data_IF_290234947657
#
_entry.id   IF_290234947657
#
_cell.length_a   1.000
_cell.length_b   1.000
_cell.length_c   1.000
_cell.angle_alpha   90.00
_cell.angle_beta   90.00
_cell.angle_gamma   90.00
#
_symmetry.space_group_name_H-M   'P 1'
#
loop_
_entity.id
_entity.type
_entity.pdbx_description
1 polymer ?
#
# COMPACT_ATOMS: atom_id res chain seq x y z
N UNK A 1 10.48 18.37 -14.38
CA UNK A 1 9.19 17.57 -15.12
C UNK A 1 8.98 17.39 -16.17
N UNK A 2 9.31 18.61 -17.05
CA UNK A 2 9.18 18.77 -18.58
C UNK A 2 10.04 17.70 -19.57
N UNK A 3 10.91 17.13 -19.12
CA UNK A 3 11.88 16.87 -19.64
C UNK A 3 11.45 15.31 -19.80
N UNK A 4 10.82 14.60 -18.55
CA UNK A 4 9.99 13.58 -17.89
C UNK A 4 8.82 13.28 -18.43
N UNK A 5 8.07 14.43 -19.05
CA UNK A 5 7.00 14.24 -19.76
C UNK A 5 6.90 14.05 -21.20
N UNK A 6 8.10 15.08 -21.75
CA UNK A 6 8.92 15.03 -22.80
C UNK A 6 9.29 13.43 -23.31
N UNK A 7 9.70 12.62 -22.30
CA UNK A 7 10.29 10.97 -22.93
C UNK A 7 9.41 10.49 -22.53
N UNK A 8 7.70 10.60 -21.82
CA UNK A 8 6.76 10.05 -22.37
C UNK A 8 5.95 10.30 -23.24
N UNK A 9 6.09 11.15 -23.52
CA UNK A 9 5.32 11.79 -25.08
C UNK A 9 5.47 10.80 -26.38
N UNK A 10 7.10 11.07 -25.93
CA UNK A 10 8.07 10.58 -27.26
C UNK A 10 7.69 8.88 -27.33
N UNK A 11 7.59 8.44 -25.98
CA UNK A 11 7.20 6.93 -26.06
C UNK A 11 5.93 6.08 -26.42
N UNK A 12 4.76 7.27 -26.12
CA UNK A 12 3.52 7.06 -26.24
C UNK A 12 3.18 7.69 -27.91
N UNK A 13 3.76 8.11 -28.45
CA UNK A 13 4.28 8.54 -30.01
C UNK A 13 4.55 7.11 -30.66
N UNK A 14 6.36 6.97 -30.12
CA UNK A 14 6.26 6.00 -30.80
C UNK A 14 5.84 4.49 -30.86
N UNK A 15 5.16 4.14 -29.71
CA UNK A 15 4.56 3.34 -29.41
C UNK A 15 3.30 3.07 -30.64
N UNK A 16 2.54 4.15 -30.48
CA UNK A 16 1.47 4.51 -31.64
C UNK A 16 1.66 3.85 -32.71
N UNK A 17 2.97 4.22 -33.37
CA UNK A 17 3.56 4.17 -34.48
C UNK A 17 3.91 2.72 -34.79
N UNK A 18 4.59 2.13 -33.89
CA UNK A 18 5.19 0.69 -33.73
C UNK A 18 3.71 -0.56 -33.70
N UNK A 19 2.60 0.13 -33.29
CA UNK A 19 1.10 -0.50 -33.33
C UNK A 19 -0.03 0.05 -34.94
N UNK A 20 1.06 0.56 -35.76
CA UNK A 20 0.11 1.20 -36.97
C UNK A 20 0.63 -0.05 -38.20
N UNK A 21 -0.06 0.32 -39.16
CA UNK A 21 -0.27 -0.58 -40.48
C UNK A 21 1.14 0.17 -41.02
N UNK A 22 2.69 -0.27 -40.76
CA UNK A 22 3.73 0.06 -42.29
C UNK A 22 4.68 -0.87 -42.08
N UNK A 23 5.70 -0.44 -42.57
CA UNK A 23 6.86 -1.33 -42.67
C UNK A 23 7.71 -2.03 -41.76
N UNK A 24 8.32 -2.95 -41.77
CA UNK A 24 8.53 -4.17 -40.75
C UNK A 24 9.74 -3.10 -40.36
N UNK A 25 10.80 -2.24 -40.41
CA UNK A 25 12.21 -2.18 -40.38
C UNK A 25 11.45 -0.53 -39.83
N UNK A 26 10.96 -0.41 -40.12
CA UNK A 26 10.34 1.20 -39.83
C UNK A 26 9.25 1.00 -37.93
N UNK A 27 9.16 -0.47 -37.97
CA UNK A 27 8.23 -0.97 -36.71
C UNK A 27 9.53 -0.88 -35.59
N UNK A 28 10.04 -1.80 -35.92
CA UNK A 28 11.42 -2.42 -35.12
C UNK A 28 12.61 -1.07 -34.25
N UNK A 29 12.71 -0.02 -35.31
CA UNK A 29 12.84 0.99 -35.10
C UNK A 29 12.50 1.78 -33.76
N UNK A 30 10.78 2.06 -34.39
CA UNK A 30 10.00 2.69 -33.39
C UNK A 30 9.74 1.95 -32.09
N UNK A 31 9.64 0.87 -32.20
CA UNK A 31 9.83 -0.06 -30.87
C UNK A 31 11.06 0.24 -30.23
N UNK A 32 12.00 0.01 -30.39
CA UNK A 32 13.31 0.67 -29.80
C UNK A 32 13.45 1.51 -29.25
N UNK A 33 12.80 3.25 -29.69
CA UNK A 33 12.70 4.01 -29.49
C UNK A 33 12.13 4.34 -28.62
N UNK A 34 10.75 3.95 -28.80
CA UNK A 34 9.58 3.26 -27.57
C UNK A 34 10.13 2.64 -26.28
N UNK A 35 11.12 1.79 -26.56
CA UNK A 35 11.61 1.39 -25.09
C UNK A 35 13.03 2.10 -24.52
N UNK A 36 13.20 2.48 -25.13
CA UNK A 36 14.40 3.58 -24.77
C UNK A 36 14.08 4.80 -23.86
N UNK A 37 12.82 5.54 -24.91
CA UNK A 37 12.12 6.39 -24.13
C UNK A 37 11.07 6.26 -22.84
N UNK A 38 10.61 4.86 -22.79
CA UNK A 38 10.61 4.48 -21.22
C UNK A 38 10.95 3.94 -20.43
N UNK A 39 12.43 3.48 -20.66
CA UNK A 39 13.07 3.59 -19.37
C UNK A 39 14.10 5.00 -19.15
N UNK A 40 14.12 6.16 -19.94
CA UNK A 40 14.62 7.61 -19.63
C UNK A 40 13.01 7.72 -18.73
N UNK A 41 11.82 7.74 -19.19
CA UNK A 41 10.74 8.41 -18.17
C UNK A 41 10.70 7.76 -16.82
N UNK A 42 11.13 5.87 -16.64
CA UNK A 42 10.88 5.53 -15.65
C UNK A 42 12.11 6.16 -14.47
N UNK A 43 13.49 6.34 -14.91
CA UNK A 43 14.40 6.57 -14.58
C UNK A 43 14.17 8.61 -14.07
N UNK A 44 13.63 8.98 -15.18
CA UNK A 44 13.10 10.68 -14.90
C UNK A 44 12.42 10.69 -13.47
N UNK A 45 11.54 10.19 -13.80
CA UNK A 45 10.28 9.87 -12.99
C UNK A 45 10.73 9.90 -11.41
N UNK A 46 11.45 8.44 -11.27
CA UNK A 46 12.05 8.55 -9.93
C UNK A 46 13.31 9.86 -9.31
N UNK A 47 13.65 10.32 -10.30
CA UNK A 47 15.04 11.32 -10.03
C UNK A 47 13.85 12.37 -9.16
N UNK A 48 13.03 12.77 -10.43
CA UNK A 48 12.22 13.98 -9.76
C UNK A 48 11.32 13.40 -8.73
N UNK A 49 10.96 12.36 -8.26
CA UNK A 49 10.35 12.15 -6.82
C UNK A 49 11.60 12.75 -5.72
N UNK A 50 12.37 11.97 -6.27
CA UNK A 50 13.82 12.01 -5.39
C UNK A 50 13.66 13.66 -4.55
N UNK A 51 14.10 14.52 -5.96
CA UNK A 51 14.60 15.50 -6.10
C UNK A 51 12.80 16.61 -5.57
N UNK A 52 12.05 15.74 -5.56
CA UNK A 52 10.80 16.52 -4.52
C UNK A 52 10.66 15.69 -3.06
N UNK A 53 11.16 15.14 -3.13
CA UNK A 53 11.78 14.54 -1.30
C UNK A 53 12.58 15.43 -0.81
N UNK A 54 13.70 15.86 -1.27
CA UNK A 54 14.78 15.98 -1.01
C UNK A 54 14.46 18.13 -0.83
N UNK A 55 13.57 18.52 -1.70
CA UNK A 55 12.92 20.17 -1.50
C UNK A 55 12.19 20.15 -0.28
N UNK A 56 11.59 19.24 -0.32
CA UNK A 56 10.80 19.10 1.23
C UNK A 56 11.72 19.24 2.22
N UNK A 57 12.98 18.35 3.06
CA UNK A 57 13.95 19.09 3.65
C UNK A 57 14.53 20.16 3.74
N UNK A 58 14.66 20.50 2.38
CA UNK A 58 15.32 21.96 2.20
C UNK A 58 14.58 23.39 2.93
N UNK A 59 13.52 22.88 2.58
CA UNK A 59 11.97 23.72 3.15
C UNK A 59 11.69 23.84 4.25
N UNK A 60 11.93 22.15 5.03
CA UNK A 60 11.28 22.41 6.39
C UNK A 60 12.39 23.00 7.07
N UNK A 61 14.00 23.08 6.70
CA UNK A 61 14.89 23.51 7.54
C UNK A 61 14.81 25.01 7.36
N UNK A 62 14.66 25.48 6.43
CA UNK A 62 14.92 26.78 5.94
C UNK A 62 13.60 27.88 6.87
N UNK A 63 12.32 27.07 6.71
CA UNK A 63 11.31 27.59 7.59
C UNK A 63 11.87 27.12 8.97
N UNK A 64 12.35 26.41 9.54
CA UNK A 64 12.98 26.40 11.01
C UNK A 64 13.83 27.64 11.23
N UNK A 65 14.89 27.44 10.66
CA UNK A 65 15.85 28.83 10.46
C UNK A 65 14.98 30.01 10.66
N UNK A 66 14.41 30.40 9.69
CA UNK A 66 13.72 31.69 9.68
C UNK A 66 12.47 32.06 10.27
N UNK A 67 11.73 30.92 11.14
CA UNK A 67 11.09 31.09 12.21
C UNK A 67 11.38 31.21 13.48
N UNK A 68 12.42 30.51 14.11
CA UNK A 68 13.11 30.00 15.11
C UNK A 68 12.31 29.46 15.46
N UNK A 69 10.97 28.14 14.89
CA UNK A 69 10.38 27.42 15.25
C UNK A 69 10.00 26.36 14.92
N UNK A 70 10.82 25.37 14.70
CA UNK A 70 10.36 24.08 14.20
C UNK A 70 9.38 23.30 14.52
N UNK A 71 9.04 23.45 16.10
CA UNK A 71 8.40 22.89 16.63
C UNK A 71 6.88 23.18 15.73
N UNK A 72 6.51 24.37 15.93
CA UNK A 72 5.17 25.01 15.21
C UNK A 72 5.14 24.28 13.96
N UNK A 73 6.09 23.95 13.05
CA UNK A 73 6.20 23.24 11.45
C UNK A 73 5.99 21.91 11.83
N UNK A 74 6.41 21.26 12.62
CA UNK A 74 6.33 20.20 13.59
C UNK A 74 4.95 19.56 13.95
N UNK A 75 3.94 20.49 15.04
CA UNK A 75 2.64 20.20 14.66
C UNK A 75 1.90 20.21 13.98
N UNK A 76 2.19 21.76 13.12
CA UNK A 76 1.68 22.11 12.12
C UNK A 76 1.59 20.35 11.04
N UNK A 77 2.66 19.86 10.56
CA UNK A 77 2.33 18.94 9.45
C UNK A 77 0.89 17.58 10.03
N UNK A 78 1.17 17.43 11.57
CA UNK A 78 0.55 16.45 12.03
C UNK A 78 -0.70 16.87 12.47
N UNK A 79 -0.78 18.14 12.86
CA UNK A 79 -2.66 18.80 12.18
C UNK A 79 -2.41 18.78 10.82
N UNK A 80 -2.19 19.14 10.26
CA UNK A 80 -2.64 18.70 8.61
C UNK A 80 -2.84 17.68 8.46
N UNK A 81 -2.22 16.73 8.62
CA UNK A 81 -2.67 15.43 8.43
C UNK A 81 -3.99 14.84 9.34
N UNK A 82 -4.44 15.53 10.60
CA UNK A 82 -5.62 14.96 10.98
C UNK A 82 -6.62 15.50 10.53
N UNK A 83 -6.59 16.98 9.99
CA UNK A 83 -7.35 17.35 9.64
C UNK A 83 -7.81 17.11 7.83
N UNK A 84 -6.84 16.49 7.15
CA UNK A 84 -7.34 15.66 6.31
C UNK A 84 -7.47 14.17 6.27
N UNK A 85 -7.47 13.76 7.55
CA UNK A 85 -8.20 12.67 7.85
C UNK A 85 -9.90 13.36 8.16
N UNK A 86 -9.67 13.94 8.88
CA UNK A 86 -11.26 14.52 9.32
C UNK A 86 -12.18 15.30 8.52
N UNK A 87 -11.59 15.91 7.72
CA UNK A 87 -12.18 16.50 6.38
C UNK A 87 -12.72 15.04 5.26
N UNK A 88 -11.75 13.90 5.42
CA UNK A 88 -12.17 12.88 4.66
C UNK A 88 -13.41 11.83 4.85
N UNK A 89 -13.48 12.30 6.64
CA UNK A 89 -14.80 11.71 7.35
C UNK A 89 -15.86 12.69 7.23
N UNK A 90 -15.67 14.05 6.97
CA UNK A 90 -17.14 14.63 6.59
C UNK A 90 -17.57 14.54 5.08
N UNK A 91 -16.52 14.67 4.54
CA UNK A 91 -17.00 14.89 2.84
C UNK A 91 -17.87 13.85 2.09
N UNK A 92 -18.28 14.05 1.99
CA UNK A 92 -19.74 12.75 1.26
C UNK A 92 -18.63 12.27 -0.35
N UNK A 93 -17.66 13.61 -0.87
CA UNK A 93 -17.20 13.54 -1.98
C UNK A 93 -15.25 13.76 -1.57
N UNK A 94 -14.53 13.13 -2.42
CA UNK A 94 -13.06 13.63 -2.33
C UNK A 94 -12.64 14.48 -2.52
N UNK A 95 -12.21 15.54 -2.38
CA UNK A 95 -11.61 16.95 -2.64
C UNK A 95 -10.93 17.08 -3.99
N UNK A 96 -11.37 17.02 -5.00
CA UNK A 96 -10.90 17.25 -6.21
C UNK A 96 -9.46 18.08 -6.24
N UNK A 97 -9.41 19.52 -5.45
CA UNK A 97 -8.29 19.79 -5.22
C UNK A 97 -7.28 19.19 -4.83
N UNK A 98 -7.52 18.91 -3.44
CA UNK A 98 -6.43 18.02 -2.78
C UNK A 98 -5.77 17.08 -3.14
N UNK A 99 -6.63 16.11 -4.31
CA UNK A 99 -6.24 15.03 -5.08
C UNK A 99 -5.22 15.96 -6.16
N UNK A 100 -6.24 16.35 -6.33
CA UNK A 100 -5.31 17.39 -8.11
C UNK A 100 -4.08 18.19 -7.47
N UNK A 101 -3.74 18.74 -6.24
CA UNK A 101 -2.86 19.59 -6.08
C UNK A 101 -1.83 18.41 -4.88
N UNK A 102 -2.12 17.58 -5.03
CA UNK A 102 -1.08 16.43 -4.56
C UNK A 102 0.65 16.45 -4.08
N UNK A 103 0.94 17.14 -5.02
CA UNK A 103 2.54 17.67 -5.35
C UNK A 103 2.55 19.08 -4.71
N UNK A 104 1.40 19.58 -4.72
CA UNK A 104 1.88 21.00 -4.04
C UNK A 104 1.21 21.25 -3.00
N UNK A 105 0.72 20.48 -2.42
CA UNK A 105 0.20 20.00 -0.74
C UNK A 105 1.16 19.63 0.19
N UNK A 106 1.55 20.26 1.40
CA UNK A 106 2.38 19.85 2.42
C UNK A 106 2.57 18.56 2.22
N UNK A 107 1.51 17.61 2.42
CA UNK A 107 1.49 16.27 2.72
C UNK A 107 0.50 15.74 1.77
N UNK A 108 1.11 14.45 1.46
CA UNK A 108 0.36 13.18 0.64
C UNK A 108 -0.70 12.41 1.38
N UNK A 109 -2.04 13.17 0.74
CA UNK A 109 -2.97 12.80 1.39
C UNK A 109 -3.18 11.02 1.98
N UNK A 110 -3.18 10.20 0.81
CA UNK A 110 -2.60 8.77 1.08
C UNK A 110 -1.32 8.51 2.48
N UNK A 111 -0.81 9.11 2.59
CA UNK A 111 0.45 9.20 3.90
C UNK A 111 -0.42 9.84 5.18
N UNK A 112 -1.41 10.66 5.10
CA UNK A 112 -2.12 11.41 6.04
C UNK A 112 -3.30 10.84 6.96
N UNK A 113 -3.42 9.34 6.32
CA UNK A 113 -4.64 8.77 7.00
C UNK A 113 -3.35 7.82 8.26
N UNK A 114 -2.18 7.25 8.23
CA UNK A 114 -0.88 7.21 9.57
C UNK A 114 -1.33 8.33 10.30
N UNK A 115 -0.55 9.01 9.86
CA UNK A 115 -0.07 10.32 11.16
C UNK A 115 -1.44 10.56 11.59
N UNK A 116 -2.40 11.52 10.42
CA UNK A 116 -3.63 11.97 11.05
C UNK A 116 -4.46 11.04 11.90
N UNK A 117 -4.79 9.87 12.07
CA UNK A 117 -5.45 8.65 12.55
C UNK A 117 -4.47 8.64 14.68
N UNK A 118 -2.80 9.10 14.04
CA UNK A 118 -2.44 8.81 15.37
C UNK A 118 -2.67 10.02 16.12
N UNK A 119 -2.49 11.43 15.71
CA UNK A 119 -2.99 12.83 16.09
C UNK A 119 -4.11 12.49 17.00
N UNK A 120 -5.09 12.39 16.26
CA UNK A 120 -6.44 12.39 17.29
C UNK A 120 -6.75 12.07 18.64
N UNK A 121 -5.80 10.89 18.80
CA UNK A 121 -6.25 9.93 19.78
C UNK A 121 -4.85 10.48 20.72
N UNK A 122 -3.95 10.83 20.67
CA UNK A 122 -2.61 10.88 21.49
C UNK A 122 -2.90 11.76 22.31
N UNK A 123 -3.70 13.28 21.56
CA UNK A 123 -3.34 14.78 22.18
C UNK A 123 -2.62 14.68 22.87
N UNK A 124 -1.82 14.46 23.70
CA UNK A 124 -0.36 13.74 24.17
C UNK A 124 0.40 13.27 22.82
N UNK A 125 1.34 14.62 22.10
CA UNK A 125 2.38 14.71 21.69
C UNK A 125 2.99 13.35 21.71
N UNK A 126 3.59 12.93 22.73
CA UNK A 126 4.62 11.57 23.01
C UNK A 126 4.48 10.42 22.68
N UNK A 127 2.49 10.57 22.52
CA UNK A 127 2.55 9.17 21.77
C UNK A 127 2.10 8.85 20.46
N UNK A 128 2.11 9.63 19.79
CA UNK A 128 1.92 10.01 18.41
C UNK A 128 3.44 9.42 17.84
N UNK A 129 4.67 9.46 18.49
CA UNK A 129 5.88 9.15 18.03
C UNK A 129 6.06 7.54 17.46
N UNK A 130 5.49 7.21 18.38
CA UNK A 130 5.72 5.46 18.14
C UNK A 130 5.49 4.96 17.00
N UNK A 131 3.99 5.53 16.67
CA UNK A 131 3.55 5.57 14.73
C UNK A 131 4.48 5.97 13.93
N UNK A 132 5.32 6.14 14.30
CA UNK A 132 6.49 6.85 13.44
C UNK A 132 7.78 6.06 13.51
N UNK A 133 7.90 5.09 14.00
CA UNK A 133 8.73 3.36 14.33
C UNK A 133 8.34 2.87 12.75
N UNK A 134 7.31 2.58 12.45
CA UNK A 134 7.10 2.13 11.56
C UNK A 134 7.92 2.73 10.05
N UNK A 135 7.49 4.10 9.90
CA UNK A 135 7.93 5.28 9.23
C UNK A 135 9.50 5.47 9.07
N UNK A 136 10.43 5.31 10.20
CA UNK A 136 11.82 5.53 10.27
C UNK A 136 12.53 4.35 10.27
N UNK A 137 12.45 3.06 10.54
CA UNK A 137 12.86 1.70 10.64
C UNK A 137 12.73 0.63 9.87
N UNK A 138 11.28 0.96 9.55
CA UNK A 138 10.71 -0.60 8.41
C UNK A 138 11.40 -0.09 7.03
N UNK A 139 11.86 -1.48 6.22
CA UNK A 139 12.35 -1.35 5.48
C UNK A 139 10.90 -0.49 4.02
N UNK A 140 9.84 -1.30 4.53
CA UNK A 140 8.58 -1.23 3.63
C UNK A 140 8.11 0.56 3.39
N UNK A 141 8.50 0.76 4.72
CA UNK A 141 8.77 2.76 4.67
C UNK A 141 9.31 2.68 3.46
N UNK A 142 10.48 2.81 3.33
CA UNK A 142 11.80 3.18 2.72
C UNK A 142 11.29 3.14 1.23
N UNK A 143 11.11 1.55 0.96
CA UNK A 143 10.19 1.17 -0.36
C UNK A 143 9.55 1.89 -0.83
N UNK A 144 8.12 2.06 -0.27
CA UNK A 144 6.82 2.63 -0.53
C UNK A 144 7.06 3.77 -0.25
N UNK A 145 8.12 4.66 0.50
CA UNK A 145 8.39 6.03 0.09
C UNK A 145 8.83 6.38 -1.69
N UNK A 146 10.09 5.72 -2.28
CA UNK A 146 10.52 5.77 -3.32
C UNK A 146 9.29 6.33 -4.37
N UNK A 147 7.48 6.15 -4.38
CA UNK A 147 6.62 6.23 -4.98
C UNK A 147 5.89 7.91 -4.44
N UNK A 148 6.39 8.25 -3.65
CA UNK A 148 5.85 9.52 -2.94
C UNK A 148 6.57 10.23 -3.66
N UNK A 149 5.88 11.47 -3.70
CA UNK A 149 6.53 12.94 -3.84
C UNK A 149 6.90 14.00 -2.29
N UNK A 150 6.55 13.31 -1.44
CA UNK A 150 6.81 13.38 -0.18
C UNK A 150 7.12 12.67 0.82
N UNK A 151 8.54 13.05 2.01
CA UNK A 151 8.96 12.25 2.57
C UNK A 151 7.64 11.67 3.59
N UNK A 152 8.16 10.58 4.38
CA UNK A 152 6.96 10.24 5.36
C UNK A 152 7.25 11.60 6.38
N UNK A 153 5.75 11.27 7.16
CA UNK A 153 5.51 12.35 8.23
C UNK A 153 6.65 12.09 9.29
N UNK A 154 6.81 11.28 9.86
CA UNK A 154 8.22 10.59 10.77
C UNK A 154 8.71 11.28 10.72
N UNK A 155 9.88 11.25 9.41
CA UNK A 155 11.30 11.30 9.35
C UNK A 155 11.29 13.08 9.01
N UNK A 156 9.81 13.45 8.94
CA UNK A 156 9.95 15.06 8.42
C UNK A 156 10.14 15.79 10.13
N UNK A 157 9.32 14.86 11.02
CA UNK A 157 9.12 15.43 12.73
C UNK A 157 10.69 14.84 12.92
N UNK A 158 11.11 14.09 12.77
CA UNK A 158 12.08 13.55 13.54
C UNK A 158 13.59 14.37 13.25
N UNK A 159 13.23 15.44 11.70
CA UNK A 159 14.44 15.89 11.41
C UNK A 159 14.15 17.60 11.97
N UNK A 160 12.88 17.76 11.91
CA UNK A 160 12.58 19.15 12.68
C UNK A 160 12.94 19.29 14.39
N UNK A 161 12.61 17.71 14.88
CA UNK A 161 13.22 17.96 16.35
C UNK A 161 14.51 17.64 16.36
N UNK A 162 15.36 17.67 15.42
CA UNK A 162 16.79 17.52 15.47
C UNK A 162 17.03 19.33 14.93
N UNK A 163 16.16 20.17 14.68
CA UNK A 163 16.61 21.21 14.79
C UNK A 163 16.35 22.15 16.16
N UNK A 164 14.95 21.51 16.53
CA UNK A 164 14.35 21.83 18.03
C UNK A 164 16.01 21.92 18.66
N UNK A 165 15.97 20.64 18.76
CA UNK A 165 17.78 20.39 19.69
C UNK A 165 18.27 21.49 19.27
N UNK A 166 18.95 21.40 18.33
CA UNK A 166 20.22 22.47 17.95
C UNK A 166 19.88 23.57 18.44
N UNK A 167 18.54 24.07 18.49
CA UNK A 167 18.08 25.70 18.76
C UNK A 167 18.14 25.71 20.20
N UNK A 168 18.54 25.26 21.19
CA UNK A 168 18.13 24.31 22.61
C UNK A 168 16.43 24.75 22.85
N UNK A 169 15.83 24.28 21.67
CA UNK A 169 13.96 24.29 22.27
C UNK A 169 13.40 23.00 22.69
N UNK A 170 12.79 23.44 24.02
CA UNK A 170 11.74 22.12 24.35
C UNK A 170 11.34 21.07 22.69
N UNK A 171 11.42 19.91 23.12
CA UNK A 171 11.07 19.27 21.77
C UNK A 171 9.41 19.17 22.05
N UNK A 172 8.33 19.07 20.64
CA UNK A 172 7.38 18.91 20.76
C UNK A 172 7.11 17.71 20.83
N UNK A 173 8.08 16.60 19.85
CA UNK A 173 7.44 15.49 20.14
C UNK A 173 9.08 14.80 20.33
N UNK A 174 8.83 13.65 21.44
CA UNK A 174 9.72 13.00 21.96
C UNK A 174 10.18 12.00 21.06
N UNK A 175 11.05 12.34 20.05
CA UNK A 175 12.04 11.12 18.94
C UNK A 175 12.68 10.99 19.23
N UNK A 176 13.44 11.59 20.76
CA UNK A 176 14.72 10.28 21.45
C UNK A 176 14.24 9.17 21.90
N UNK A 177 12.75 9.08 22.33
CA UNK A 177 12.34 7.78 22.93
C UNK A 177 12.20 7.17 22.03
N UNK A 178 11.85 7.40 20.75
CA UNK A 178 11.24 6.47 19.39
C UNK A 178 12.43 6.12 18.80
N UNK A 179 13.54 6.83 18.64
CA UNK A 179 14.94 6.35 18.00
C UNK A 179 15.44 5.39 18.86
N UNK A 180 15.60 5.31 20.32
CA UNK A 180 16.12 4.66 21.48
C UNK A 180 15.07 3.17 21.41
N UNK A 181 13.97 3.31 21.17
CA UNK A 181 13.08 2.08 21.03
C UNK A 181 13.48 1.50 19.59
N UNK A 182 13.28 2.20 18.43
CA UNK A 182 13.75 1.74 17.12
C UNK A 182 15.17 1.13 17.00
N UNK A 183 16.04 1.61 17.85
CA UNK A 183 17.39 1.22 17.64
C UNK A 183 17.65 0.18 18.41
N UNK A 184 16.71 -0.30 19.68
CA UNK A 184 16.53 -1.45 19.93
C UNK A 184 15.82 -2.69 18.75
N UNK A 185 15.05 -2.78 17.98
CA UNK A 185 14.64 -3.72 17.09
C UNK A 185 15.31 -4.22 16.23
N UNK A 186 15.41 -5.55 16.74
CA UNK A 186 15.97 -6.50 15.19
C UNK A 186 15.83 -6.12 13.85
N UNK A 187 17.30 -6.20 13.71
CA UNK A 187 16.98 -5.39 11.98
C UNK A 187 17.64 -6.38 11.47
N UNK A 188 17.46 -7.89 11.82
CA UNK A 188 17.75 -9.44 11.50
C UNK A 188 16.46 -9.69 10.99
N UNK A 189 14.96 -9.43 11.97
CA UNK A 189 13.72 -9.36 11.97
C UNK A 189 13.38 -8.44 10.70
N UNK A 190 13.67 -7.43 10.87
CA UNK A 190 13.26 -6.31 9.46
C UNK A 190 13.18 -6.47 8.41
N UNK A 191 14.65 -6.58 7.88
CA UNK A 191 15.29 -6.59 6.78
C UNK A 191 14.95 -8.52 6.65
N UNK A 192 15.10 -9.28 7.23
CA UNK A 192 14.45 -10.84 6.77
C UNK A 192 13.05 -11.04 6.46
N UNK A 193 12.20 -10.28 7.23
CA UNK A 193 10.80 -10.07 7.09
C UNK A 193 10.35 -9.43 5.91
N UNK A 194 11.16 -8.30 5.41
CA UNK A 194 10.60 -7.80 4.27
C UNK A 194 11.31 -8.32 2.92
N UNK A 195 12.72 -9.45 2.92
CA UNK A 195 13.09 -9.87 1.53
C UNK A 195 12.40 -11.06 1.29
N UNK A 196 11.69 -12.15 2.58
CA UNK A 196 10.43 -12.33 2.90
C UNK A 196 9.30 -12.16 1.63
N UNK A 197 8.86 -11.19 2.03
CA UNK A 197 7.72 -10.22 1.45
C UNK A 197 8.10 -10.21 0.42
N UNK A 198 9.09 -9.56 0.03
CA UNK A 198 9.55 -9.52 -1.55
C UNK A 198 9.15 -10.67 -2.99
N UNK A 199 9.87 -11.95 -2.14
CA UNK A 199 9.59 -13.54 -2.26
C UNK A 199 8.52 -13.50 -2.71
N UNK A 200 7.60 -13.62 -1.47
CA UNK A 200 6.45 -13.61 -1.59
C UNK A 200 5.45 -12.86 -2.76
N UNK A 201 5.35 -11.64 -2.40
CA UNK A 201 4.78 -10.77 -3.94
C UNK A 201 5.10 -10.94 -5.10
N UNK A 202 6.28 -11.91 -5.23
CA UNK A 202 6.97 -12.49 -6.87
C UNK A 202 6.51 -14.11 -6.97
N UNK A 203 6.14 -14.59 -5.80
CA UNK A 203 5.90 -16.00 -5.91
C UNK A 203 5.29 -16.71 -6.85
N UNK A 204 4.51 -16.51 -7.48
CA UNK A 204 3.85 -16.59 -8.61
C UNK A 204 5.03 -16.85 -10.16
N UNK A 205 5.59 -15.68 -10.34
CA UNK A 205 6.43 -15.52 -11.28
C UNK A 205 7.92 -16.60 -11.42
N UNK A 206 7.96 -16.17 -9.88
CA UNK A 206 9.26 -17.53 -8.97
C UNK A 206 9.09 -19.09 -9.52
N UNK A 207 7.60 -19.41 -9.15
CA UNK A 207 6.95 -20.79 -8.67
C UNK A 207 7.26 -20.98 -11.16
N UNK A 208 6.48 -19.93 -11.14
CA UNK A 208 6.50 -20.34 -12.90
C UNK A 208 7.90 -20.63 -13.50
N UNK A 209 8.57 -19.99 -13.49
CA UNK A 209 10.45 -20.12 -13.34
C UNK A 209 10.92 -21.54 -13.37
N UNK A 210 10.67 -21.44 -11.89
CA UNK A 210 10.97 -22.99 -11.07
C UNK A 210 10.04 -24.32 -12.29
N UNK A 211 8.76 -23.95 -12.39
CA UNK A 211 8.55 -24.94 -13.32
C UNK A 211 8.99 -25.12 -14.34
N UNK A 212 8.84 -23.90 -15.25
CA UNK A 212 10.14 -23.85 -16.30
C UNK A 212 11.43 -24.62 -16.59
N UNK A 213 12.20 -24.38 -15.14
CA UNK A 213 13.47 -25.06 -15.19
C UNK A 213 13.01 -26.65 -14.93
N UNK A 214 12.36 -27.14 -14.23
CA UNK A 214 11.60 -28.55 -13.70
C UNK A 214 11.13 -29.32 -15.20
N UNK A 215 10.59 -28.26 -16.59
CA UNK A 215 9.96 -28.64 -17.54
C UNK A 215 10.93 -28.71 -18.95
N UNK A 216 12.31 -28.30 -18.34
CA UNK A 216 13.25 -28.66 -19.24
C UNK A 216 13.55 -29.68 -19.19
N UNK A 217 14.24 -30.49 -17.59
CA UNK A 217 14.24 -31.58 -17.22
C UNK A 217 13.16 -32.60 -18.30
N UNK A 218 12.36 -32.16 -17.45
CA UNK A 218 11.07 -33.71 -18.07
C UNK A 218 10.99 -33.59 -19.50
N UNK A 219 11.39 -32.32 -20.56
CA UNK A 219 11.47 -32.62 -21.75
C UNK A 219 12.47 -33.50 -22.48
N UNK A 220 13.20 -33.43 -21.72
CA UNK A 220 14.52 -34.36 -22.30
C UNK A 220 14.49 -35.84 -22.41
N UNK A 221 13.21 -36.08 -21.54
CA UNK A 221 12.61 -37.45 -21.29
C UNK A 221 11.76 -37.60 -22.31
N UNK A 222 10.86 -37.07 -22.09
CA UNK A 222 9.59 -37.25 -22.79
C UNK A 222 9.50 -36.89 -24.26
N UNK A 223 10.39 -35.72 -24.90
CA UNK A 223 10.48 -35.20 -25.97
C UNK A 223 8.85 -34.45 -26.40
N UNK A 224 7.89 -34.27 -25.15
CA UNK A 224 6.57 -33.78 -25.26
C UNK A 224 7.10 -31.98 -25.15
N UNK A 225 6.79 -31.25 -26.28
CA UNK A 225 6.82 -29.52 -26.22
C UNK A 225 6.19 -29.31 -25.32
N UNK A 226 4.68 -29.31 -24.45
CA UNK A 226 3.22 -29.05 -23.87
C UNK A 226 3.58 -28.96 -22.29
N UNK A 227 4.81 -30.16 -22.35
CA UNK A 227 5.61 -30.12 -20.65
C UNK A 227 6.24 -28.87 -20.20
N UNK A 228 6.56 -28.36 -21.30
CA UNK A 228 6.28 -26.22 -20.76
C UNK A 228 5.64 -25.49 -20.17
N UNK A 229 4.59 -25.17 -20.90
CA UNK A 229 3.48 -24.96 -20.69
C UNK A 229 2.39 -25.33 -19.01
N UNK A 230 2.54 -26.50 -19.10
CA UNK A 230 2.03 -27.43 -18.22
C UNK A 230 2.84 -26.81 -16.83
N UNK A 231 4.33 -27.56 -16.57
CA UNK A 231 4.76 -27.27 -15.54
C UNK A 231 4.97 -25.86 -15.00
N UNK A 232 4.83 -24.85 -16.22
CA UNK A 232 5.05 -23.31 -15.80
C UNK A 232 3.69 -22.86 -14.81
N UNK A 233 2.76 -23.37 -15.41
CA UNK A 233 1.31 -23.06 -14.90
C UNK A 233 0.99 -24.28 -13.30
N UNK A 234 1.94 -25.34 -13.39
CA UNK A 234 1.65 -25.45 -11.75
C UNK A 234 2.47 -24.84 -10.82
N UNK A 235 3.69 -24.65 -11.30
CA UNK A 235 4.87 -23.38 -10.20
C UNK A 235 3.88 -22.28 -10.34
N UNK A 236 3.23 -21.67 -11.23
CA UNK A 236 2.55 -20.79 -11.12
C UNK A 236 1.08 -20.92 -9.33
N UNK A 237 0.33 -21.93 -9.87
CA UNK A 237 -0.53 -22.01 -8.66
C UNK A 237 0.43 -22.55 -7.54
N UNK A 238 1.21 -23.25 -7.61
CA UNK A 238 1.71 -23.57 -6.70
C UNK A 238 2.32 -22.09 -5.34
N UNK A 239 2.90 -20.67 -6.23
CA UNK A 239 3.51 -19.77 -5.81
C UNK A 239 1.84 -18.80 -5.68
N UNK A 240 0.95 -19.05 -6.30
CA UNK A 240 -0.16 -18.29 -6.09
C UNK A 240 -0.57 -18.85 -4.79
N UNK A 241 -0.88 -20.14 -4.08
CA UNK A 241 -1.06 -20.98 -3.03
C UNK A 241 -0.27 -20.50 -1.88
N UNK A 242 0.72 -20.47 -1.75
CA UNK A 242 1.90 -20.21 -1.32
C UNK A 242 1.36 -18.82 -0.89
N UNK A 243 1.53 -17.34 -1.66
CA UNK A 243 1.33 -16.34 -1.14
C UNK A 243 0.00 -16.19 -0.87
N UNK A 244 -1.19 -17.03 -0.97
CA UNK A 244 -2.50 -16.61 -0.43
C UNK A 244 -2.48 -17.22 0.87
N UNK A 245 -1.89 -18.46 1.24
CA UNK A 245 -1.86 -18.75 2.44
C UNK A 245 -0.87 -17.73 3.27
N UNK A 246 -0.38 -17.23 3.25
CA UNK A 246 0.84 -16.18 4.23
C UNK A 246 0.12 -14.81 4.07
N UNK A 247 -0.21 -14.06 3.15
CA UNK A 247 -1.29 -13.25 3.09
C UNK A 247 -2.40 -13.43 3.56
N UNK A 248 -3.57 -14.33 3.75
CA UNK A 248 -4.14 -14.22 4.85
C UNK A 248 -4.13 -15.23 5.18
N UNK A 249 -3.34 -15.59 6.54
CA UNK A 249 -3.93 -16.69 7.98
C UNK A 249 -4.75 -16.76 8.59
N UNK A 250 -4.84 -17.76 8.96
CA UNK A 250 -6.01 -18.35 10.10
C UNK A 250 -6.49 -17.45 10.77
N UNK A 251 -7.79 -16.79 10.94
CA UNK A 251 -8.38 -16.09 11.61
C UNK A 251 -9.38 -15.83 13.22
N UNK A 252 -9.10 -17.91 13.44
CA UNK A 252 -9.86 -18.25 14.46
C UNK A 252 -9.80 -17.87 15.73
N UNK A 253 -7.86 -17.56 16.01
CA UNK A 253 -7.99 -16.69 16.62
C UNK A 253 -7.92 -15.26 17.01
N UNK A 254 -8.01 -14.38 16.26
CA UNK A 254 -8.24 -13.18 16.23
C UNK A 254 -8.25 -12.39 17.16
N UNK A 255 -6.87 -11.66 17.68
CA UNK A 255 -6.86 -10.83 19.08
C UNK A 255 -7.57 -9.30 18.96
N UNK A 256 -8.36 -9.09 19.86
CA UNK A 256 -8.87 -8.18 19.75
C UNK A 256 -7.64 -6.96 20.47
N UNK A 257 -8.09 -5.95 19.37
CA UNK A 257 -7.08 -4.52 19.53
C UNK A 257 -7.72 -3.67 18.84
N UNK A 258 -6.75 -2.32 19.05
CA UNK A 258 -7.30 -1.06 18.52
C UNK A 258 -6.71 -0.45 17.45
N UNK A 259 -7.12 0.25 16.80
CA UNK A 259 -6.34 1.16 15.28
C UNK A 259 -5.19 1.76 15.86
N UNK A 260 -4.84 2.27 16.71
CA UNK A 260 -3.46 2.55 17.44
C UNK A 260 -2.12 2.04 17.68
N UNK A 261 -2.83 0.88 18.46
CA UNK A 261 -1.71 -0.45 18.63
C UNK A 261 -1.11 -0.92 17.66
N UNK A 262 -2.46 -0.97 16.62
CA UNK A 262 -2.13 -2.10 15.43
C UNK A 262 -0.86 -1.09 14.28
N UNK A 263 -1.07 0.70 14.25
CA UNK A 263 -0.71 1.24 13.68
C UNK A 263 0.63 1.97 14.06
N UNK A 264 1.37 1.06 15.72
CA UNK A 264 2.09 1.15 16.37
C UNK A 264 3.44 0.09 16.12
N UNK A 265 2.94 -0.48 15.42
CA UNK A 265 3.95 -2.13 15.28
C UNK A 265 4.97 -1.91 14.29
N UNK A 266 6.14 -1.95 14.87
CA UNK A 266 6.85 -1.50 13.64
C UNK A 266 7.33 -2.57 12.49
N UNK A 267 6.92 -4.15 13.03
CA UNK A 267 7.21 -5.06 12.14
C UNK A 267 5.89 -5.39 11.27
N UNK A 268 4.99 -4.68 11.17
CA UNK A 268 3.48 -4.74 10.31
C UNK A 268 4.17 -4.93 9.28
N UNK A 269 3.57 -5.64 8.23
CA UNK A 269 3.81 -5.54 6.70
C UNK A 269 2.54 -5.20 5.84
N UNK A 270 2.69 -5.01 4.88
CA UNK A 270 1.91 -4.96 3.76
C UNK A 270 1.43 -6.21 3.42
N UNK A 271 2.17 -7.10 2.94
CA UNK A 271 1.80 -8.29 2.50
C UNK A 271 1.30 -9.27 3.53
N UNK A 272 1.76 -9.79 4.79
CA UNK A 272 1.15 -10.45 5.98
C UNK A 272 0.38 -9.61 6.51
N UNK A 273 -0.94 -10.30 6.36
CA UNK A 273 -2.05 -10.10 7.07
C UNK A 273 -2.02 -10.21 8.49
N UNK A 274 -2.20 -9.00 9.91
CA UNK A 274 -2.04 -9.49 10.98
C UNK A 274 -3.74 -9.94 11.21
N UNK A 275 -4.19 -10.98 11.62
CA UNK A 275 -5.44 -11.26 11.95
C UNK A 275 -6.38 -10.68 13.20
N UNK A 276 -7.38 -9.72 13.28
CA UNK A 276 -7.59 -8.76 14.47
C UNK A 276 -8.72 -8.75 14.56
N UNK A 277 -9.79 -8.59 15.70
CA UNK A 277 -10.65 -7.67 15.75
C UNK A 277 -10.84 -6.79 16.41
N UNK A 278 -11.75 -5.61 16.06
CA UNK A 278 -11.63 -4.44 15.76
C UNK A 278 -13.67 -4.09 15.56
N UNK A 279 -13.87 -2.85 17.40
CA UNK A 279 -14.93 -2.43 17.17
C UNK A 279 -14.64 -1.03 17.10
N UNK A 280 -16.31 -0.73 16.24
CA UNK A 280 -15.99 1.05 16.08
C UNK A 280 -17.33 1.10 15.06
N UNK A 281 -17.61 2.21 14.70
CA UNK A 281 -18.28 3.05 14.05
C UNK A 281 -18.21 2.80 12.04
N UNK A 282 -19.19 2.60 11.85
CA UNK A 282 -18.86 2.74 9.83
C UNK A 282 -19.32 4.25 9.75
N UNK A 283 -18.25 4.88 9.65
CA UNK A 283 -18.39 6.70 9.40
C UNK A 283 -18.59 7.34 7.99
N UNK A 284 -18.06 5.85 6.60
CA UNK A 284 -18.53 6.12 5.55
C UNK A 284 -17.67 5.56 4.53
N UNK A 285 -17.66 5.53 3.23
CA UNK A 285 -17.24 5.00 2.21
C UNK A 285 -15.40 5.29 1.97
N UNK A 286 -14.80 4.16 1.26
CA UNK A 286 -13.07 4.90 2.06
C UNK A 286 -12.99 5.84 0.41
N UNK A 287 -13.51 5.06 -0.81
CA UNK A 287 -13.58 5.78 -1.87
C UNK A 287 -14.63 6.90 -1.73
N UNK A 288 -14.18 7.88 -1.43
CA UNK A 288 -15.28 9.67 -1.08
C UNK A 288 -15.90 9.41 -2.39
N UNK A 289 -17.17 10.06 -2.59
CA UNK A 289 -17.93 10.65 -4.03
C UNK A 289 -17.98 9.40 -4.67
N UNK A 290 -17.31 7.85 -5.01
CA UNK A 290 -18.04 6.90 -5.26
C UNK A 290 -19.21 6.26 -4.56
N UNK A 291 -20.38 6.37 -5.64
CA UNK A 291 -21.59 6.09 -4.51
C UNK A 291 -21.62 4.42 -4.63
N UNK A 292 -21.05 4.18 -5.64
CA UNK A 292 -21.00 2.59 -5.59
C UNK A 292 -19.79 1.45 -4.77
N UNK A 293 -18.61 2.47 -4.12
CA UNK A 293 -17.47 2.03 -3.32
C UNK A 293 -18.00 0.69 -2.26
N UNK A 294 -17.43 -0.05 -2.67
CA UNK A 294 -17.46 -1.43 -1.80
C UNK A 294 -16.53 -1.17 -0.27
N UNK A 295 -15.42 -0.33 -0.09
CA UNK A 295 -14.90 -0.49 0.59
C UNK A 295 -14.91 0.81 2.00
N UNK A 296 -15.35 0.27 3.13
CA UNK A 296 -15.44 1.18 4.19
C UNK A 296 -14.31 1.97 5.14
N UNK A 297 -14.90 2.71 5.74
CA UNK A 297 -14.19 3.56 6.62
C UNK A 297 -14.81 2.90 8.16
N UNK A 298 -14.01 2.58 8.70
CA UNK A 298 -14.03 1.95 10.39
C UNK A 298 -13.15 3.27 11.37
N UNK A 299 -13.78 3.15 12.17
CA UNK A 299 -13.80 4.53 13.24
C UNK A 299 -13.64 3.97 14.39
N UNK A 300 -12.71 3.50 15.17
CA UNK A 300 -12.89 3.38 16.54
C UNK A 300 -12.63 4.44 18.01
N UNK A 301 -12.70 4.53 18.82
CA UNK A 301 -11.87 5.37 19.70
C UNK A 301 -10.47 5.55 19.46
N UNK A 302 -9.40 5.01 19.29
CA UNK A 302 -8.25 4.93 18.64
C UNK A 302 -7.96 4.81 17.03
N UNK A 303 -8.92 6.17 16.64
CA UNK A 303 -8.58 6.34 15.34
C UNK A 303 -9.49 5.56 14.00
N UNK A 304 -8.72 5.61 12.47
CA UNK A 304 -10.24 5.36 11.80
C UNK A 304 -8.57 4.89 10.60
N UNK A 305 -9.27 3.41 10.15
CA UNK A 305 -8.96 3.08 8.88
C UNK A 305 -9.84 2.30 7.90
N UNK A 306 -8.90 2.10 6.82
CA UNK A 306 -9.66 1.56 5.87
C UNK A 306 -10.20 0.27 5.61
N UNK A 307 -11.24 -0.29 5.63
CA UNK A 307 -11.58 -1.69 5.50
C UNK A 307 -12.10 -2.26 3.58
N UNK A 308 -11.00 -3.06 3.47
CA UNK A 308 -11.64 -3.51 1.98
C UNK A 308 -12.32 -4.85 1.57
N UNK A 309 -13.42 -4.21 1.11
CA UNK A 309 -14.12 -5.83 0.83
C UNK A 309 -13.74 -6.72 -0.41
N UNK A 310 -13.69 -7.71 -0.73
CA UNK A 310 -14.22 -8.61 -1.46
C UNK A 310 -15.13 -9.64 -1.65
N UNK A 311 -16.22 -8.94 -2.72
CA UNK A 311 -17.06 -10.59 -3.34
C UNK A 311 -16.81 -11.85 -3.77
N UNK A 312 -16.91 -12.74 -3.71
CA UNK A 312 -16.79 -13.77 -4.14
C UNK A 312 -17.32 -13.71 -5.41
N UNK A 313 -17.95 -12.47 -6.31
CA UNK A 313 -18.49 -12.14 -7.10
C UNK A 313 -17.73 -11.58 -8.11
N UNK A 314 -16.62 -11.07 -7.46
CA UNK A 314 -15.31 -10.42 -7.96
C UNK A 314 -16.43 -8.86 -8.06
N UNK A 315 -15.40 -7.92 -9.31
CA UNK A 315 -16.11 -6.92 -8.99
C UNK A 315 -17.73 -6.52 -9.30
N UNK A 316 -18.52 -7.50 -10.32
CA UNK A 316 -19.83 -7.28 -9.86
C UNK A 316 -20.52 -7.12 -8.56
N UNK A 317 -19.93 -8.28 -7.47
CA UNK A 317 -20.54 -8.68 -6.51
C UNK A 317 -20.32 -7.23 -5.67
N UNK A 318 -18.72 -7.03 -5.66
CA UNK A 318 -18.11 -5.56 -5.17
C UNK A 318 -19.19 -4.20 -5.40
N UNK A 319 -19.35 -4.06 -6.56
CA UNK A 319 -20.47 -2.94 -7.14
C UNK A 319 -21.95 -2.84 -6.69
N UNK A 320 -22.68 -4.27 -6.59
CA UNK A 320 -23.61 -4.97 -5.93
C UNK A 320 -23.90 -4.07 -4.10
N UNK A 321 -22.77 -4.61 -3.66
CA UNK A 321 -22.46 -4.27 -2.62
C UNK A 321 -22.60 -3.05 -2.24
N UNK A 322 -21.75 -1.98 -3.05
CA UNK A 322 -21.77 -0.93 -2.81
C UNK A 322 -22.91 0.18 -3.25
N UNK A 323 -23.77 -0.29 -3.81
CA UNK A 323 -24.78 0.51 -4.28
C UNK A 323 -25.74 0.14 -3.24
N UNK A 324 -26.12 -1.37 -2.92
CA UNK A 324 -27.31 -1.50 -2.08
C UNK A 324 -27.16 -1.64 -0.99
N UNK A 325 -26.22 -1.74 -0.25
CA UNK A 325 -25.70 -2.24 1.43
C UNK A 325 -25.43 -1.32 1.86
N UNK A 326 -24.16 -0.53 1.33
CA UNK A 326 -23.19 -0.35 2.07
C UNK A 326 -23.95 1.60 2.53
N UNK A 327 -24.59 1.93 1.69
CA UNK A 327 -25.35 3.24 2.31
C UNK A 327 -26.15 3.06 3.73
N UNK A 328 -26.47 1.53 4.14
CA UNK A 328 -27.05 1.26 5.32
C UNK A 328 -26.64 0.77 6.18
N UNK A 329 -24.97 0.15 6.28
CA UNK A 329 -24.28 0.65 7.18
C UNK A 329 -23.42 1.29 7.95
N UNK A 330 -23.47 2.40 6.70
CA UNK A 330 -22.95 4.15 7.12
C UNK A 330 -23.76 4.59 8.64
N UNK A 331 -22.99 5.31 10.05
CA UNK A 331 -23.10 5.46 10.97
C UNK A 331 -23.75 3.89 12.13
N UNK A 332 -23.61 3.29 11.41
CA UNK A 332 -23.55 2.00 12.36
C UNK A 332 -22.32 1.33 13.18
N UNK A 333 -22.46 1.23 14.65
CA UNK A 333 -21.29 0.13 15.33
C UNK A 333 -21.59 -1.17 14.91
N UNK A 334 -20.67 -1.48 14.69
CA UNK A 334 -20.34 -3.00 14.15
C UNK A 334 -18.55 -3.67 14.73
N UNK A 335 -18.93 -5.05 15.06
CA UNK A 335 -18.09 -5.68 15.23
C UNK A 335 -17.22 -6.40 14.37
N UNK A 336 -15.70 -5.71 13.42
CA UNK A 336 -15.22 -6.48 12.72
C UNK A 336 -14.28 -7.29 12.44
N UNK A 337 -14.01 -8.66 11.88
CA UNK A 337 -12.55 -9.07 11.57
C UNK A 337 -12.20 -9.42 10.68
N UNK A 338 -10.26 -8.67 10.31
CA UNK A 338 -9.93 -8.60 8.99
C UNK A 338 -8.72 -8.79 9.65
N UNK A 339 -8.13 -8.72 8.23
CA UNK A 339 -6.28 -8.86 8.28
C UNK A 339 -5.73 -7.40 8.21
N UNK A 340 -5.42 -7.10 9.01
CA UNK A 340 -4.40 -5.52 9.65
C UNK A 340 -3.58 -5.50 8.35
N UNK A 341 -3.00 -4.62 7.51
CA UNK A 341 -1.87 -4.41 6.45
C UNK A 341 -1.68 -3.11 7.22
N UNK A 342 -0.04 -2.99 6.97
CA UNK A 342 0.85 -1.82 7.43
C UNK A 342 1.37 -1.49 5.90
N UNK A 343 0.99 -0.44 5.47
CA UNK A 343 1.52 0.65 3.97
C UNK A 343 1.74 1.87 4.23
N UNK A 344 1.57 2.89 3.28
CA UNK A 344 1.19 3.86 4.16
C UNK A 344 0.31 4.31 3.96
N UNK A 345 -0.82 3.80 3.42
CA UNK A 345 -2.07 3.96 4.00
C UNK A 345 -2.25 2.44 4.35
N UNK A 346 -2.64 2.21 5.88
CA UNK A 346 -2.94 0.96 6.31
C UNK A 346 -4.25 0.75 5.72
N UNK A 347 -4.53 -0.75 5.77
CA UNK A 347 -6.02 -1.26 5.53
C UNK A 347 -6.62 -2.86 6.58
N UNK A 348 -7.79 -2.57 6.58
CA UNK A 348 -7.93 -4.02 7.47
C UNK A 348 -8.98 -4.77 6.15
N UNK A 349 -8.23 -5.97 5.50
CA UNK A 349 -8.63 -6.69 4.46
C UNK A 349 -10.01 -7.58 5.62
N UNK A 350 -11.64 -6.88 4.97
CA UNK A 350 -12.43 -7.56 6.23
C UNK A 350 -12.47 -9.09 5.77
N UNK A 351 -12.88 -9.96 6.45
CA UNK A 351 -13.46 -11.05 6.24
C UNK A 351 -14.96 -11.06 6.82
N UNK A 352 -15.82 -10.53 8.26
CA UNK A 352 -16.59 -11.10 8.87
C UNK A 352 -16.94 -9.05 9.55
N UNK A 353 -17.86 -8.96 9.13
CA UNK A 353 -18.41 -8.08 10.03
C UNK A 353 -19.97 -7.92 10.31
N UNK A 354 -20.56 -7.47 11.39
CA UNK A 354 -21.49 -7.99 12.45
C UNK A 354 -22.12 -6.15 12.86
N UNK A 355 -22.70 -5.78 12.24
CA UNK A 355 -24.25 -4.92 12.49
C UNK A 355 -25.52 -5.29 13.68
N UNK A 356 -25.97 -4.80 14.47
CA UNK A 356 -26.86 -5.18 15.24
C UNK A 356 -27.89 -6.09 14.21
N UNK A 357 -28.36 -5.42 12.77
CA UNK A 357 -29.03 -6.40 12.03
C UNK A 357 -28.51 -6.70 10.75
N UNK A 358 -27.46 -6.86 10.46
CA UNK A 358 -26.59 -7.66 9.09
C UNK A 358 -25.36 -7.99 9.76
N UNK A 359 -25.43 -9.07 8.74
CA UNK A 359 -23.84 -9.94 8.89
C UNK A 359 -23.35 -9.43 7.12
N UNK A 360 -21.97 -9.31 7.14
CA UNK A 360 -21.63 -9.10 5.66
C UNK A 360 -20.24 -9.93 5.99
N UNK A 361 -20.22 -11.10 4.50
CA UNK A 361 -18.87 -11.62 4.64
C UNK A 361 -18.55 -11.39 3.47
N UNK A 362 -16.83 -11.59 3.40
CA UNK A 362 -15.84 -11.09 2.18
C UNK A 362 -14.68 -11.98 2.43
N UNK A 363 -14.09 -12.22 1.10
CA UNK A 363 -13.31 -13.58 0.07
C UNK A 363 -12.86 -13.27 -0.67
N UNK A 364 -11.57 -12.65 0.46
CA UNK A 364 -10.32 -12.46 -0.10
C UNK A 364 -9.62 -13.54 -0.80
N UNK A 365 -9.53 -14.61 -0.25
CA UNK A 365 -9.12 -16.28 -0.83
C UNK A 365 -9.36 -15.99 -1.62
N UNK A 366 -10.93 -16.62 -2.46
CA UNK A 366 -11.46 -16.84 -3.12
C UNK A 366 -10.98 -16.73 -4.66
N UNK A 367 -10.75 -15.96 -4.82
CA UNK A 367 -10.26 -15.57 -6.39
C UNK A 367 -9.11 -16.19 -6.59
N UNK A 368 -8.25 -16.22 -5.35
CA UNK A 368 -6.71 -16.79 -5.34
C UNK A 368 -6.86 -18.36 -5.54
N UNK A 369 -7.85 -18.61 -4.63
CA UNK A 369 -7.90 -19.89 -4.77
C UNK A 369 -8.23 -20.52 -6.29
N UNK A 370 -9.64 -19.91 -7.01
CA UNK A 370 -9.90 -20.38 -7.84
C UNK A 370 -8.82 -20.32 -9.25
N UNK A 371 -7.89 -19.06 -9.21
CA UNK A 371 -6.51 -19.23 -10.35
C UNK A 371 -5.76 -19.80 -9.98
N UNK A 372 -5.65 -20.42 -8.65
CA UNK A 372 -4.22 -21.44 -8.59
C UNK A 372 -4.83 -22.89 -8.94
N UNK A 373 -6.32 -23.06 -8.60
CA UNK A 373 -6.91 -24.57 -9.24
C UNK A 373 -7.12 -24.70 -10.65
N UNK A 374 -7.43 -22.83 -11.36
CA UNK A 374 -7.95 -23.15 -12.60
C UNK A 374 -6.59 -23.49 -13.51
N UNK A 375 -5.22 -23.15 -13.15
CA UNK A 375 -4.21 -23.16 -13.39
C UNK A 375 -3.50 -24.85 -13.15
N UNK A 376 -3.76 -25.44 -12.20
CA UNK A 376 -3.57 -26.83 -11.80
C UNK A 376 -4.41 -27.48 -13.17
N UNK A 377 -5.31 -27.13 -13.19
CA UNK A 377 -6.14 -28.13 -14.54
C UNK A 377 -5.59 -27.79 -15.71
N UNK A 378 -5.74 -26.40 -16.10
CA UNK A 378 -5.37 -25.63 -17.23
C UNK A 378 -3.60 -26.91 -17.08
N UNK A 379 -2.69 -26.63 -16.32
CA UNK A 379 -1.75 -27.87 -16.47
C UNK A 379 -1.43 -28.94 -16.56
N UNK A 380 -2.63 -29.72 -16.20
CA UNK A 380 -3.41 -31.00 -16.16
C UNK A 380 -3.72 -31.21 -18.01
N UNK A 381 -4.45 -30.38 -18.13
CA UNK A 381 -5.19 -30.43 -19.36
C UNK A 381 -3.99 -30.34 -20.67
N UNK A 382 -2.62 -29.44 -20.43
CA UNK A 382 -2.27 -29.67 -21.24
C UNK A 382 -0.80 -30.95 -21.40
N UNK A 383 -0.85 -31.23 -20.21
CA UNK A 383 0.44 -32.03 -20.02
C UNK A 383 -0.03 -33.66 -20.67
N UNK A 384 -1.46 -34.04 -20.70
CA UNK A 384 -2.04 -35.06 -21.51
C UNK A 384 -2.69 -35.40 -23.07
N UNK A 385 -2.45 -33.79 -23.74
CA UNK A 385 -2.45 -33.33 -24.73
C UNK A 385 -0.87 -33.55 -25.53
N UNK A 386 -1.17 -35.26 -26.40
CA UNK A 386 -0.29 -35.56 -27.32
C UNK A 386 0.32 -34.94 -28.14
#
# INVERSE_FOLDING_TARGET
>A
ATLVQITYLIYSFARRISRGGGNSKGKDAAQTAAMVAYVFYIIGTYLVLYLSRTREYYADHFAAETTGNPNALSRALVKIAYGIVEEGERAKEPSKLIEGTRALGICDHKAAASTGTAYRIASDSQKVGRVFLWDIFNPWGWWMELNSTHPLTGKRVRALTTYAEQMDLETEFDMATVVREGNQLSKKKLYGNFAVDIVLFNAQFIGSITGLMIASIVLSWTAQVTVLPSFMLFGFAVGTLIKTLVMYPDFKQSSRSDIFTLMCDPYASPLRGRPVKLQGELIGRADAGYKFGSDLKLQDRSGMIYTRYASRFGPIGNFLFGSSKVQNLIGSQVNVVGWFRRGIAPWLDLIHLESNNTTVNSYHRFWSLIVAVGAIILGFGLFFVL
#
